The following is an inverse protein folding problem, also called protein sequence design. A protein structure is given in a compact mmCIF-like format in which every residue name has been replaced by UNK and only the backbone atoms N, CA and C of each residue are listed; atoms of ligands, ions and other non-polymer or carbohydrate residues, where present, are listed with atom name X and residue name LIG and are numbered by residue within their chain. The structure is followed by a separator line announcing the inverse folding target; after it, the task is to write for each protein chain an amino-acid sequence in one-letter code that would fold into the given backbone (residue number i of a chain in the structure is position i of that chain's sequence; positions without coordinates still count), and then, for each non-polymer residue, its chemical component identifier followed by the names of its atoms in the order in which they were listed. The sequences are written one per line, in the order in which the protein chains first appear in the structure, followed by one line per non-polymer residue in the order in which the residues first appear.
data_IF_826755879625
#
_entry.id   IF_826755879625
#
_cell.length_a   1.000
_cell.length_b   1.000
_cell.length_c   1.000
_cell.angle_alpha   90.00
_cell.angle_beta   90.00
_cell.angle_gamma   90.00
#
_symmetry.space_group_name_H-M   'P 1'
#
loop_
_entity.id
_entity.type
_entity.pdbx_description
1 polymer ?
#
# COMPACT_ATOMS: atom_id res chain seq x y z
N UNK A 1 25.34 -6.89 -20.13
CA UNK A 1 24.01 -6.79 -19.89
C UNK A 1 23.57 -6.53 -18.15
N UNK A 2 24.65 -6.53 -17.44
CA UNK A 2 24.61 -5.93 -15.58
C UNK A 2 24.90 -4.56 -15.84
N UNK A 3 25.40 -3.79 -16.48
CA UNK A 3 25.62 -2.38 -16.45
C UNK A 3 24.39 -1.34 -16.88
N UNK A 4 23.16 -2.15 -17.11
CA UNK A 4 21.82 -1.46 -17.81
C UNK A 4 21.09 -1.46 -16.62
N UNK A 5 20.92 -2.35 -15.29
CA UNK A 5 20.28 -2.50 -14.37
C UNK A 5 20.87 -1.74 -13.67
N UNK A 6 21.45 -1.06 -13.30
CA UNK A 6 22.18 0.17 -12.42
C UNK A 6 21.48 1.55 -12.71
N UNK A 7 21.42 1.84 -14.08
CA UNK A 7 21.06 3.25 -13.97
C UNK A 7 18.84 3.56 -14.03
N UNK A 8 18.45 2.07 -13.87
CA UNK A 8 17.44 2.39 -13.60
C UNK A 8 17.01 2.48 -12.20
N UNK A 9 18.08 2.37 -11.68
CA UNK A 9 17.34 2.48 -10.05
C UNK A 9 17.14 3.77 -9.63
N UNK A 10 16.27 4.73 -8.66
CA UNK A 10 15.58 5.60 -8.59
C UNK A 10 16.00 5.33 -6.68
N UNK A 11 15.91 4.85 -6.17
CA UNK A 11 15.45 4.94 -4.85
C UNK A 11 16.54 3.69 -4.82
N UNK A 12 17.82 3.76 -3.66
CA UNK A 12 18.43 2.44 -3.32
C UNK A 12 18.80 3.03 -1.75
N UNK A 13 18.32 1.78 -1.00
CA UNK A 13 18.38 1.80 0.47
C UNK A 13 19.11 0.10 0.72
N UNK A 14 20.42 0.54 1.41
CA UNK A 14 21.72 -0.22 1.91
C UNK A 14 21.70 -0.51 3.27
N UNK A 15 21.37 -1.73 3.75
CA UNK A 15 21.77 -2.12 5.35
C UNK A 15 20.93 -0.78 6.66
N UNK A 16 19.90 -0.17 6.06
CA UNK A 16 19.47 0.90 7.03
C UNK A 16 19.18 -0.05 8.37
N UNK A 17 19.04 0.94 8.99
CA UNK A 17 18.87 0.62 10.91
C UNK A 17 18.54 1.65 11.77
N UNK A 18 17.21 1.34 12.20
CA UNK A 18 17.11 2.74 13.09
C UNK A 18 16.26 1.60 14.51
N UNK A 19 17.16 2.20 15.33
CA UNK A 19 16.58 1.69 17.08
C UNK A 19 16.25 3.02 17.61
N UNK A 20 14.76 2.30 18.58
CA UNK A 20 14.21 3.50 19.55
C UNK A 20 14.94 2.42 20.76
N UNK A 21 15.53 3.51 21.40
CA UNK A 21 16.09 3.15 22.69
C UNK A 21 14.62 3.05 23.98
N UNK A 22 14.83 1.75 24.90
CA UNK A 22 13.68 1.88 25.70
C UNK A 22 13.33 2.39 26.60
N UNK A 23 12.17 2.75 26.62
CA UNK A 23 11.75 4.40 27.32
C UNK A 23 11.01 3.89 28.89
N UNK A 24 11.65 4.13 29.95
CA UNK A 24 11.18 3.72 31.37
C UNK A 24 10.18 4.12 31.73
N UNK A 25 8.75 3.22 31.95
CA UNK A 25 7.34 3.74 32.20
C UNK A 25 7.80 4.78 33.03
N UNK A 26 6.88 5.82 33.09
CA UNK A 26 5.90 7.33 33.94
C UNK A 26 5.05 6.97 34.45
N UNK A 27 4.76 7.13 35.62
CA UNK A 27 2.98 7.19 36.47
C UNK A 27 2.26 7.09 35.04
N UNK A 28 1.71 5.87 35.29
CA UNK A 28 0.29 6.06 34.53
C UNK A 28 0.91 5.62 33.19
N UNK A 29 1.96 5.86 32.21
CA UNK A 29 2.41 5.05 31.50
C UNK A 29 3.71 3.91 31.61
N UNK A 30 3.16 2.54 30.23
CA UNK A 30 3.92 1.43 30.25
C UNK A 30 5.48 1.78 30.17
N UNK A 31 6.28 0.98 30.40
CA UNK A 31 7.55 1.02 29.91
C UNK A 31 7.38 0.29 28.66
N UNK A 32 7.88 1.04 28.03
CA UNK A 32 8.62 0.54 25.94
C UNK A 32 9.97 -0.15 25.74
N UNK A 33 10.09 -1.44 25.68
CA UNK A 33 11.20 -1.70 25.16
C UNK A 33 11.97 -1.43 23.99
N UNK A 34 13.29 -1.19 24.03
CA UNK A 34 14.04 -1.38 23.24
C UNK A 34 13.75 -1.92 21.59
N UNK A 35 13.33 -1.46 20.41
CA UNK A 35 12.62 -1.64 19.44
C UNK A 35 13.78 -1.23 18.34
N UNK A 36 13.73 -2.32 17.02
CA UNK A 36 14.70 -2.10 15.92
C UNK A 36 13.77 -1.99 14.89
N UNK A 37 13.24 -0.38 14.50
CA UNK A 37 12.40 -0.41 14.01
C UNK A 37 12.62 -0.62 12.49
N UNK A 38 13.97 -0.18 11.76
CA UNK A 38 14.39 -0.82 10.63
C UNK A 38 15.90 -1.71 10.89
N UNK A 39 16.15 -2.85 10.42
CA UNK A 39 16.90 -3.73 10.86
C UNK A 39 17.41 -4.42 9.54
N UNK A 40 18.92 -4.00 9.15
CA UNK A 40 19.02 -4.22 8.35
C UNK A 40 18.79 -4.02 6.61
N UNK A 41 17.72 -3.12 6.38
CA UNK A 41 16.83 -3.15 5.09
C UNK A 41 17.21 -2.41 3.98
N UNK A 42 17.46 -3.62 2.50
CA UNK A 42 17.86 -3.14 1.65
C UNK A 42 17.02 -3.61 0.42
N UNK A 43 16.87 -2.60 -0.23
CA UNK A 43 15.91 -2.28 -1.03
C UNK A 43 16.08 -0.93 -2.39
N UNK A 44 15.82 -1.92 -3.03
CA UNK A 44 15.73 -0.97 -4.87
C UNK A 44 14.55 -0.70 -5.22
N UNK A 45 14.42 0.87 -5.54
CA UNK A 45 12.91 0.97 -6.50
C UNK A 45 13.07 1.62 -7.39
N UNK A 46 12.95 0.81 -8.74
CA UNK A 46 13.12 1.46 -10.20
C UNK A 46 12.43 2.97 -10.86
N UNK A 47 12.72 3.06 -12.12
CA UNK A 47 12.49 4.37 -12.29
C UNK A 47 11.15 3.85 -13.06
N UNK A 48 9.88 5.02 -12.71
CA UNK A 48 8.59 4.59 -13.16
C UNK A 48 7.77 3.93 -12.43
N UNK A 49 8.36 2.77 -11.54
CA UNK A 49 7.74 1.77 -10.94
C UNK A 49 6.47 2.14 -10.00
N UNK A 50 5.35 1.54 -9.33
CA UNK A 50 5.03 1.80 -8.11
C UNK A 50 5.43 0.70 -7.36
N UNK A 51 5.80 1.11 -6.15
CA UNK A 51 7.06 0.06 -5.88
C UNK A 51 6.04 0.02 -4.21
N UNK A 52 5.68 -0.93 -3.85
CA UNK A 52 4.71 -1.05 -2.24
C UNK A 52 5.51 -1.37 -1.57
N UNK A 53 5.40 -1.02 -0.39
CA UNK A 53 5.63 -1.43 1.14
C UNK A 53 4.11 -1.65 1.85
N UNK A 54 4.54 -3.33 2.30
CA UNK A 54 3.03 -3.97 2.45
C UNK A 54 4.11 -4.63 3.80
N UNK A 55 3.48 -4.67 5.01
CA UNK A 55 3.45 -5.30 6.32
C UNK A 55 2.55 -5.07 7.37
N UNK A 56 2.55 -5.52 8.56
CA UNK A 56 1.56 -5.21 9.59
C UNK A 56 1.77 -3.81 10.19
N UNK A 57 0.51 -3.55 11.15
CA UNK A 57 1.25 -2.07 11.83
C UNK A 57 2.56 -2.56 13.11
N UNK A 58 3.77 -1.72 13.24
CA UNK A 58 4.83 -1.82 13.93
C UNK A 58 5.83 -2.80 13.36
N UNK A 59 5.59 -3.07 11.97
CA UNK A 59 6.55 -3.69 11.15
C UNK A 59 7.82 -2.74 10.81
N UNK A 60 8.02 -1.15 11.12
CA UNK A 60 8.69 -0.56 10.50
C UNK A 60 8.21 0.34 9.68
N UNK A 61 7.86 0.30 8.37
CA UNK A 61 7.12 0.73 7.55
C UNK A 61 7.51 2.06 7.54
N UNK A 62 6.41 2.61 8.36
CA UNK A 62 6.73 4.34 8.40
C UNK A 62 7.93 5.14 9.15
N UNK A 63 9.02 4.07 9.94
CA UNK A 63 9.80 4.89 10.18
C UNK A 63 10.86 4.36 8.86
N UNK A 64 10.67 3.56 7.86
CA UNK A 64 11.68 3.67 6.47
C UNK A 64 10.88 4.33 5.86
N UNK A 65 9.96 4.91 5.69
CA UNK A 65 9.16 5.90 4.96
C UNK A 65 10.12 7.21 5.60
N UNK A 66 10.15 7.58 6.73
CA UNK A 66 10.94 8.56 7.66
C UNK A 66 11.73 8.86 7.23
N UNK A 67 12.58 7.89 7.14
CA UNK A 67 14.27 7.49 6.36
C UNK A 67 14.32 8.21 5.20
N UNK A 68 13.60 7.51 4.35
CA UNK A 68 13.75 7.73 2.77
C UNK A 68 13.25 9.07 2.07
N UNK A 69 12.28 9.90 3.13
CA UNK A 69 12.27 10.85 2.97
C UNK A 69 12.79 12.48 3.79
N UNK A 70 14.18 11.72 4.32
CA UNK A 70 15.11 12.78 4.69
C UNK A 70 14.28 13.07 6.10
N UNK A 71 12.98 12.64 6.61
CA UNK A 71 12.44 13.10 7.79
C UNK A 71 13.15 12.76 9.37
N UNK A 72 13.99 11.66 9.29
CA UNK A 72 14.95 10.60 10.31
C UNK A 72 15.76 10.47 9.86
N UNK A 73 16.67 10.62 10.72
CA UNK A 73 17.74 10.01 10.49
C UNK A 73 18.09 8.31 10.87
N UNK A 74 18.72 7.52 9.85
CA UNK A 74 18.79 6.43 10.25
C UNK A 74 19.88 6.39 11.32
N UNK A 75 20.22 5.29 12.14
CA UNK A 75 21.17 5.16 12.91
C UNK A 75 22.53 4.58 12.35
N UNK A 76 22.43 3.80 11.16
CA UNK A 76 23.40 3.18 10.12
C UNK A 76 22.67 3.02 8.61
N UNK A 77 23.56 2.61 7.70
CA UNK A 77 23.90 2.46 6.52
C UNK A 77 23.13 3.66 5.80
N UNK A 78 22.43 3.55 4.23
CA UNK A 78 22.32 4.39 3.46
C UNK A 78 21.12 5.01 2.73
N UNK A 79 20.99 5.56 2.19
CA UNK A 79 19.94 5.92 1.74
C UNK A 79 20.55 7.08 0.22
N UNK A 80 20.15 6.15 -1.01
CA UNK A 80 20.52 7.37 -2.33
C UNK A 80 19.43 7.60 -2.98
N UNK A 81 18.43 8.59 -3.47
CA UNK A 81 17.38 9.35 -3.99
C UNK A 81 18.11 10.11 -5.26
N UNK A 82 17.61 9.36 -6.82
CA UNK A 82 18.27 10.03 -7.81
C UNK A 82 19.46 10.16 -7.74
N UNK A 83 20.56 9.40 -7.35
CA UNK A 83 21.54 9.90 -7.02
C UNK A 83 22.28 10.56 -5.85
N UNK A 84 21.40 11.30 -4.90
CA UNK A 84 21.78 11.55 -4.05
C UNK A 84 21.76 11.00 -2.56
N UNK A 85 22.67 11.65 -1.58
CA UNK A 85 22.93 10.66 -0.41
C UNK A 85 21.87 11.13 0.79
N UNK A 86 20.51 10.66 0.97
CA UNK A 86 19.55 11.53 1.72
C UNK A 86 20.69 11.64 3.32
N UNK A 87 21.25 10.70 3.61
CA UNK A 87 21.68 10.14 5.04
C UNK A 87 22.32 12.01 4.89
N UNK A 88 23.64 12.15 4.53
CA UNK A 88 24.49 13.32 4.28
C UNK A 88 23.47 14.79 4.31
N UNK A 89 22.50 14.64 3.22
CA UNK A 89 21.92 15.59 2.74
C UNK A 89 20.14 15.14 2.57
N UNK A 90 19.78 15.50 4.04
CA UNK A 90 18.41 15.38 3.83
C UNK A 90 17.59 16.45 2.99
N UNK A 91 18.02 17.38 3.09
CA UNK A 91 17.28 18.40 2.91
C UNK A 91 17.07 18.48 1.06
N UNK A 92 17.86 17.62 0.66
CA UNK A 92 17.75 17.52 -0.59
C UNK A 92 16.51 16.81 -1.69
N UNK A 93 15.84 15.96 -0.50
CA UNK A 93 15.04 15.42 -0.43
C UNK A 93 13.47 16.08 -0.59
N UNK A 94 13.49 17.13 -0.16
CA UNK A 94 12.26 17.59 -1.10
C UNK A 94 11.72 18.39 -1.91
N UNK A 95 13.30 18.40 -2.51
CA UNK A 95 13.54 18.91 -4.06
C UNK A 95 13.47 17.52 -5.24
N UNK A 96 13.19 16.61 -4.61
CA UNK A 96 13.25 15.08 -4.89
C UNK A 96 12.26 14.36 -5.08
N UNK A 97 11.32 14.22 -3.71
CA UNK A 97 10.13 13.93 -3.90
C UNK A 97 9.10 14.98 -3.14
N UNK A 98 7.39 14.27 -3.81
CA UNK A 98 6.24 14.82 -2.67
C UNK A 98 5.99 13.50 -1.66
N UNK A 99 5.61 14.08 -0.51
CA UNK A 99 5.40 13.25 0.35
C UNK A 99 3.88 13.04 0.73
N UNK A 100 3.63 12.44 0.81
CA UNK A 100 2.09 12.33 1.38
C UNK A 100 2.07 11.33 2.55
N UNK A 101 2.11 12.07 3.93
CA UNK A 101 2.19 11.80 4.96
C UNK A 101 0.58 10.70 5.36
N UNK A 102 0.69 9.85 6.52
CA UNK A 102 -0.71 9.82 7.20
C UNK A 102 -1.44 10.91 7.67
N UNK A 103 -0.94 11.94 8.58
CA UNK A 103 -1.57 13.13 9.34
C UNK A 103 -1.07 14.01 7.98
N UNK A 104 -1.77 14.93 7.93
CA UNK A 104 -1.32 16.62 7.21
C UNK A 104 -1.66 17.22 8.04
N UNK A 105 -1.91 17.57 9.52
CA UNK A 105 -3.15 19.09 10.46
C UNK A 105 -2.55 20.12 9.95
N UNK A 106 -1.15 19.87 9.25
CA UNK A 106 -0.51 21.39 9.12
C UNK A 106 -1.06 22.13 7.93
N UNK A 107 -2.23 21.59 7.45
CA UNK A 107 -2.60 22.16 6.30
C UNK A 107 -4.49 22.95 6.68
N UNK A 108 -4.50 21.99 7.67
CA UNK A 108 -6.17 22.29 8.06
C UNK A 108 -6.86 23.66 8.04
N UNK A 109 -5.89 24.62 8.09
CA UNK A 109 -6.92 25.75 8.11
C UNK A 109 -6.65 26.65 6.80
N UNK A 110 -5.65 25.87 5.99
CA UNK A 110 -5.82 26.84 4.79
C UNK A 110 -7.13 25.93 4.13
N UNK A 111 -7.81 26.49 3.05
CA UNK A 111 -8.48 26.28 1.96
C UNK A 111 -7.64 25.21 0.74
N UNK A 112 -8.65 24.07 0.20
CA UNK A 112 -8.18 23.19 -0.60
C UNK A 112 -7.19 24.34 -1.92
N UNK A 113 -7.36 25.03 -2.42
CA UNK A 113 -6.70 26.01 -2.94
C UNK A 113 -5.80 26.52 -2.52
N UNK A 114 -5.40 26.97 -1.17
CA UNK A 114 -4.62 27.56 -0.75
C UNK A 114 -3.36 26.67 -0.30
N UNK A 115 -3.84 25.47 0.07
CA UNK A 115 -2.97 24.82 0.31
C UNK A 115 -2.33 23.58 -0.87
N UNK A 116 -2.99 23.70 -1.76
CA UNK A 116 -2.17 23.44 -3.38
C UNK A 116 -1.23 24.60 -3.89
N UNK A 117 -2.15 25.87 -3.83
CA UNK A 117 -0.88 27.33 -4.33
C UNK A 117 -0.04 26.70 -3.25
N UNK A 118 0.37 26.91 -2.41
CA UNK A 118 1.01 26.86 -1.28
C UNK A 118 2.14 26.23 -0.90
N UNK A 119 1.86 24.82 -1.00
CA UNK A 119 2.97 23.92 -1.88
C UNK A 119 3.56 24.48 -3.23
N UNK A 120 2.95 23.98 -4.33
CA UNK A 120 3.60 24.66 -5.43
C UNK A 120 4.62 26.18 -5.56
N UNK A 121 4.60 26.47 -4.66
CA UNK A 121 5.50 28.01 -4.47
C UNK A 121 6.35 27.47 -3.50
N UNK A 122 6.11 26.70 -2.83
CA UNK A 122 7.56 26.20 -1.55
C UNK A 122 7.63 25.51 -2.28
N UNK A 123 7.26 24.74 -2.89
CA UNK A 123 8.39 23.81 -4.43
C UNK A 123 8.88 24.69 -6.01
N UNK A 124 8.91 26.04 -5.54
CA UNK A 124 9.61 27.12 -6.34
C UNK A 124 9.29 27.72 -7.40
N UNK A 125 7.49 26.99 -7.56
CA UNK A 125 6.79 28.08 -8.69
C UNK A 125 6.81 29.35 -8.47
N UNK A 126 6.10 30.24 -9.36
CA UNK A 126 5.73 31.89 -9.33
C UNK A 126 4.63 31.40 -8.81
N UNK A 127 3.63 32.87 -8.95
CA UNK A 127 2.10 33.01 -8.17
C UNK A 127 1.98 32.28 -9.74
N UNK A 128 1.81 32.80 -10.48
CA UNK A 128 0.79 32.74 -11.85
C UNK A 128 1.15 30.56 -12.07
N UNK A 129 2.12 30.44 -12.49
CA UNK A 129 2.40 29.03 -12.53
C UNK A 129 1.43 28.17 -11.53
N UNK A 130 2.14 28.24 -10.34
CA UNK A 130 1.12 27.81 -8.93
C UNK A 130 -0.04 27.69 -9.16
N UNK A 131 -0.82 28.78 -9.57
CA UNK A 131 -2.45 28.54 -9.46
C UNK A 131 -2.84 28.24 -10.57
N UNK A 132 -2.02 27.86 -11.93
CA UNK A 132 -2.46 27.58 -12.99
C UNK A 132 -2.75 25.91 -12.70
N UNK A 133 -1.86 25.14 -12.11
CA UNK A 133 -1.29 23.97 -12.00
C UNK A 133 -2.21 23.37 -10.70
N UNK A 134 -2.58 24.14 -9.78
CA UNK A 134 -3.56 24.20 -8.68
C UNK A 134 -4.64 23.72 -9.33
N UNK A 135 -5.46 24.91 -9.96
CA UNK A 135 -6.96 24.79 -10.90
C UNK A 135 -6.90 23.53 -11.72
N UNK A 136 -5.44 23.10 -12.63
CA UNK A 136 -5.53 21.68 -13.18
C UNK A 136 -5.92 20.48 -12.19
N UNK A 137 -4.81 20.39 -11.70
CA UNK A 137 -5.00 19.40 -10.32
C UNK A 137 -6.48 19.51 -9.88
N UNK A 138 -6.96 20.63 -8.92
CA UNK A 138 -8.23 20.56 -8.77
C UNK A 138 -9.37 20.14 -9.34
N UNK A 139 -9.14 20.43 -10.78
CA UNK A 139 -10.22 19.40 -11.79
C UNK A 139 -10.04 18.13 -12.17
N UNK A 140 -8.80 17.90 -12.29
CA UNK A 140 -8.37 16.69 -12.24
C UNK A 140 -9.21 15.68 -11.10
N UNK A 141 -8.86 16.28 -9.88
CA UNK A 141 -9.47 15.37 -9.05
C UNK A 141 -11.37 15.84 -8.86
N UNK A 142 -11.17 16.41 -9.45
CA UNK A 142 -12.83 16.75 -9.34
C UNK A 142 -13.36 17.82 -7.77
N UNK A 143 -12.34 18.54 -6.93
CA UNK A 143 -12.13 18.96 -6.03
C UNK A 143 -12.77 20.42 -6.56
N UNK A 144 -13.30 21.22 -7.64
CA UNK A 144 -13.14 22.55 -7.80
C UNK A 144 -14.08 23.40 -7.10
N UNK A 145 -15.40 22.83 -7.17
CA UNK A 145 -16.81 23.07 -6.06
C UNK A 145 -16.23 23.35 -4.80
N UNK A 146 -15.15 22.48 -4.22
CA UNK A 146 -14.74 22.66 -2.72
C UNK A 146 -13.40 23.81 -2.76
N UNK A 147 -12.93 24.19 -3.23
CA UNK A 147 -11.55 24.75 -3.67
C UNK A 147 -11.45 26.09 -2.35
N UNK A 148 -12.66 26.57 -2.37
CA UNK A 148 -12.42 27.88 -1.25
C UNK A 148 -13.01 26.82 0.20
N UNK A 149 -12.98 25.95 0.34
CA UNK A 149 -13.69 25.11 1.84
C UNK A 149 -12.17 24.87 2.40
N UNK A 150 -11.66 25.75 3.64
CA UNK A 150 -10.99 25.04 4.19
C UNK A 150 -10.69 23.38 4.54
N UNK A 151 -9.87 22.62 4.82
CA UNK A 151 -9.55 21.48 5.18
C UNK A 151 -9.92 20.28 6.45
N UNK A 152 -9.98 21.21 7.19
CA UNK A 152 -10.68 20.94 8.65
C UNK A 152 -11.89 21.10 8.84
N UNK A 153 -12.90 21.11 7.57
CA UNK A 153 -14.11 21.42 7.59
C UNK A 153 -14.72 20.25 6.51
N UNK A 154 -13.92 19.39 5.93
CA UNK A 154 -14.06 18.75 4.90
C UNK A 154 -14.16 16.90 5.54
N UNK A 155 -14.95 15.99 4.79
CA UNK A 155 -15.22 14.82 5.09
C UNK A 155 -13.85 14.18 5.21
N UNK A 156 -13.33 13.56 6.06
CA UNK A 156 -12.03 12.45 5.99
C UNK A 156 -11.32 12.43 4.69
N UNK A 157 -12.46 11.38 3.17
CA UNK A 157 -11.99 11.72 2.50
C UNK A 157 -11.77 12.75 1.60
N UNK A 158 -12.59 13.20 1.57
CA UNK A 158 -12.44 14.70 1.14
C UNK A 158 -10.66 15.45 1.20
N UNK A 159 -10.78 15.16 2.52
CA UNK A 159 -9.43 16.18 3.09
C UNK A 159 -8.44 15.02 2.47
N UNK A 160 -8.49 13.90 2.67
CA UNK A 160 -7.26 12.96 1.99
C UNK A 160 -6.81 13.14 0.35
N UNK A 161 -8.20 13.42 -0.17
CA UNK A 161 -8.18 13.79 -1.66
C UNK A 161 -7.25 15.53 -1.85
N UNK A 162 -7.72 16.40 -0.63
CA UNK A 162 -7.12 17.29 -0.98
C UNK A 162 -5.55 17.89 -0.50
N UNK A 163 -5.50 16.63 0.57
CA UNK A 163 -4.13 17.03 0.93
C UNK A 163 -3.12 16.17 -0.43
N UNK A 164 -3.36 14.85 -1.14
CA UNK A 164 -3.21 14.29 -2.35
C UNK A 164 -3.10 15.49 -3.21
N UNK A 165 -4.38 16.32 -3.90
CA UNK A 165 -3.71 17.22 -4.50
C UNK A 165 -3.18 18.14 -4.46
N UNK A 166 -2.59 18.27 -3.09
CA UNK A 166 -1.44 19.59 -2.83
C UNK A 166 -0.03 18.84 -2.78
N UNK A 167 -0.20 18.04 -2.66
CA UNK A 167 1.05 16.98 -3.50
C UNK A 167 1.63 16.85 -4.27
N UNK A 168 0.56 16.90 -5.20
CA UNK A 168 0.85 16.83 -7.00
C UNK A 168 1.60 18.24 -7.37
N UNK A 169 1.03 18.77 -6.94
CA UNK A 169 1.07 20.55 -7.14
C UNK A 169 2.73 20.99 -7.10
N UNK A 170 3.39 21.21 -8.10
CA UNK A 170 4.78 21.49 -7.90
C UNK A 170 5.90 20.11 -8.27
N UNK A 171 5.78 19.65 -9.10
CA UNK A 171 6.09 18.09 -9.90
C UNK A 171 7.16 17.75 -9.39
N UNK A 172 7.08 16.37 -8.84
CA UNK A 172 8.15 15.95 -8.28
C UNK A 172 8.72 14.42 -9.11
N UNK A 173 10.19 14.06 -9.03
CA UNK A 173 10.19 12.91 -10.23
C UNK A 173 10.21 11.31 -9.14
N UNK A 174 9.35 11.79 -8.02
CA UNK A 174 9.07 10.55 -6.78
C UNK A 174 8.03 11.18 -6.26
N UNK A 175 7.06 10.44 -5.78
CA UNK A 175 5.46 10.56 -4.57
C UNK A 175 5.57 9.08 -3.69
N UNK A 176 6.00 9.75 -2.62
CA UNK A 176 5.86 9.08 -1.37
C UNK A 176 4.33 9.24 -1.02
N UNK A 177 3.70 8.00 -1.37
CA UNK A 177 2.00 7.96 -1.09
C UNK A 177 2.41 6.96 0.57
N UNK A 178 1.65 7.77 1.43
CA UNK A 178 1.42 6.95 2.94
C UNK A 178 -0.55 6.72 2.67
N UNK A 179 -1.01 5.57 3.09
CA UNK A 179 -2.30 5.41 2.89
C UNK A 179 -3.01 6.32 1.96
N UNK A 180 -2.50 6.58 1.09
CA UNK A 180 -3.34 7.94 -0.29
C UNK A 180 -4.90 7.62 -0.12
N UNK A 181 -5.67 6.54 0.02
CA UNK A 181 -6.57 6.57 -0.40
C UNK A 181 -7.65 6.12 0.86
N UNK A 182 -7.17 5.93 2.12
CA UNK A 182 -7.85 5.59 3.10
C UNK A 182 -8.88 6.96 3.70
N UNK A 183 -10.30 5.97 3.57
CA UNK A 183 -11.28 6.84 3.88
C UNK A 183 -12.33 7.41 2.58
N UNK A 184 -11.64 7.05 1.38
CA UNK A 184 -12.25 7.39 0.28
C UNK A 184 -12.62 6.75 -0.62
N UNK A 185 -14.19 6.93 -0.68
CA UNK A 185 -14.99 6.41 -1.56
C UNK A 185 -14.62 5.43 -3.07
N UNK A 186 -15.20 4.85 -3.46
CA UNK A 186 -14.72 4.26 -4.61
C UNK A 186 -14.30 5.07 -5.98
N UNK A 187 -15.24 6.26 -5.88
CA UNK A 187 -15.02 7.30 -7.21
C UNK A 187 -13.82 8.38 -6.82
N UNK A 188 -13.36 8.89 -5.83
CA UNK A 188 -12.26 9.57 -5.61
C UNK A 188 -11.06 8.25 -5.57
N UNK A 189 -11.25 7.19 -5.28
CA UNK A 189 -10.35 6.48 -5.03
C UNK A 189 -9.77 6.04 -6.46
N UNK A 190 -10.60 5.56 -7.52
CA UNK A 190 -10.14 6.03 -9.11
C UNK A 190 -9.68 7.21 -9.59
N UNK A 191 -10.00 8.32 -8.95
CA UNK A 191 -8.96 9.71 -9.52
C UNK A 191 -7.82 9.75 -8.71
N UNK A 192 -7.55 9.27 -8.03
CA UNK A 192 -6.04 9.04 -7.53
C UNK A 192 -5.53 8.58 -8.08
N UNK A 193 -5.73 7.33 -8.28
CA UNK A 193 -5.11 6.03 -9.48
C UNK A 193 -5.04 6.37 -10.87
N UNK A 194 -5.89 7.37 -11.10
CA UNK A 194 -5.69 7.69 -12.83
C UNK A 194 -4.65 8.97 -12.86
N UNK A 195 -5.26 9.62 -11.45
CA UNK A 195 -3.81 10.81 -11.35
C UNK A 195 -2.68 10.31 -11.33
N UNK A 196 -2.18 9.70 -10.47
CA UNK A 196 -0.82 8.38 -10.13
C UNK A 196 -0.63 8.35 -11.70
N UNK A 197 -1.30 7.37 -12.28
CA UNK A 197 -0.85 7.05 -13.66
C UNK A 197 -0.65 7.98 -14.60
N UNK A 198 -1.12 8.67 -14.72
CA UNK A 198 -1.31 9.92 -15.64
C UNK A 198 0.21 10.46 -15.39
N UNK A 199 0.86 10.75 -14.59
CA UNK A 199 2.31 11.18 -13.48
C UNK A 199 3.35 10.57 -14.19
N UNK A 200 2.73 9.37 -14.14
CA UNK A 200 3.78 7.92 -14.82
C UNK A 200 3.88 8.04 -16.42
N UNK A 201 2.88 8.28 -16.86
CA UNK A 201 3.00 8.34 -18.30
C UNK A 201 3.45 9.39 -18.94
N UNK A 202 3.22 10.49 -18.14
CA UNK A 202 3.73 11.77 -18.50
C UNK A 202 4.91 12.52 -18.48
N UNK A 203 5.14 11.92 -17.30
CA UNK A 203 6.61 12.14 -16.10
C UNK A 203 7.77 11.20 -16.13
N UNK A 204 7.32 10.00 -15.79
CA UNK A 204 7.85 9.26 -15.61
C UNK A 204 7.94 8.94 -14.17
N UNK A 205 7.14 9.60 -13.49
CA UNK A 205 7.22 9.51 -12.16
C UNK A 205 7.59 8.05 -11.68
N UNK A 206 8.19 8.20 -10.67
CA UNK A 206 8.29 6.66 -9.63
C UNK A 206 7.52 6.91 -8.47
N UNK A 207 6.50 5.89 -7.99
CA UNK A 207 5.53 5.71 -7.12
C UNK A 207 6.19 5.22 -5.50
N UNK A 208 6.39 5.29 -4.45
CA UNK A 208 6.85 4.46 -3.15
C UNK A 208 4.61 4.61 -2.59
N UNK A 209 4.61 3.55 -2.44
CA UNK A 209 3.42 3.36 -1.74
C UNK A 209 3.19 2.58 -0.78
N UNK A 210 2.63 3.25 0.42
CA UNK A 210 2.28 2.60 1.47
C UNK A 210 1.17 2.00 1.53
N UNK A 211 0.86 0.90 1.44
CA UNK A 211 -0.69 0.19 2.00
C UNK A 211 -0.77 -0.79 3.12
N UNK A 212 -1.72 -0.96 4.20
CA UNK A 212 -2.08 -2.15 4.56
C UNK A 212 -3.45 -2.66 3.55
N UNK A 213 -3.77 -2.08 2.81
CA UNK A 213 -5.25 -2.33 1.37
C UNK A 213 -4.53 -3.63 0.42
N UNK A 214 -4.71 -4.57 0.91
CA UNK A 214 -4.41 -5.97 -0.01
C UNK A 214 -4.73 -5.90 -1.21
N UNK A 215 -6.00 -5.50 -1.35
CA UNK A 215 -6.40 -5.70 -2.39
C UNK A 215 -6.09 -4.68 -3.77
N UNK A 216 -5.92 -3.40 -2.51
CA UNK A 216 -5.11 -2.02 -3.64
C UNK A 216 -4.17 -2.19 -4.06
N UNK A 217 -3.33 -3.02 -3.35
CA UNK A 217 -1.59 -3.55 -3.71
C UNK A 217 -1.63 -4.31 -4.70
N UNK A 218 -2.18 -5.27 -4.69
CA UNK A 218 -2.44 -6.32 -5.89
C UNK A 218 -2.91 -5.73 -7.02
N UNK A 219 -3.90 -4.34 -7.11
CA UNK A 219 -4.07 -4.17 -8.36
C UNK A 219 -3.43 -3.37 -9.17
N UNK A 220 -2.56 -2.14 -8.19
CA UNK A 220 -1.52 -1.43 -8.39
C UNK A 220 0.04 -1.02 -8.66
N UNK A 221 0.60 -1.98 -7.70
CA UNK A 221 1.64 -1.99 -7.76
C UNK A 221 2.67 -3.14 -8.53
N UNK A 222 3.89 -2.53 -9.22
CA UNK A 222 4.63 -3.20 -10.38
C UNK A 222 5.52 -4.45 -9.14
N UNK A 223 6.06 -3.90 -8.21
CA UNK A 223 6.71 -4.56 -7.38
C UNK A 223 6.27 -4.23 -5.74
N UNK A 224 6.54 -5.24 -4.93
CA UNK A 224 6.24 -4.95 -3.34
C UNK A 224 7.53 -5.48 -2.43
N UNK A 225 7.97 -4.89 -1.21
CA UNK A 225 8.40 -5.30 -0.32
C UNK A 225 7.49 -5.78 0.52
N UNK A 226 7.45 -6.73 0.87
CA UNK A 226 6.97 -7.41 2.46
C UNK A 226 8.06 -7.21 3.41
N UNK A 227 7.36 -6.41 4.17
CA UNK A 227 8.24 -6.18 5.64
C UNK A 227 7.67 -6.86 7.05
N UNK A 228 8.56 -6.73 7.64
CA UNK A 228 8.26 -8.01 9.31
C UNK A 228 9.64 -7.58 10.05
N UNK A 229 8.93 -7.72 10.98
CA UNK A 229 10.11 -6.98 12.28
C UNK A 229 10.71 -5.97 11.95
N UNK A 230 11.37 -4.89 11.05
CA UNK A 230 12.13 -4.18 10.27
C UNK A 230 12.89 -4.59 9.59
N UNK A 231 12.64 -5.72 9.31
CA UNK A 231 13.53 -6.68 7.73
C UNK A 231 12.65 -6.89 6.94
N UNK A 232 13.01 -6.52 5.36
CA UNK A 232 12.67 -7.14 4.17
C UNK A 232 12.76 -8.48 4.04
N UNK A 233 11.33 -9.29 4.25
CA UNK A 233 10.98 -10.82 4.00
C UNK A 233 10.87 -11.52 3.00
N UNK A 234 10.68 -10.43 2.09
CA UNK A 234 10.22 -10.93 0.55
C UNK A 234 9.99 -9.43 -0.10
N UNK A 235 10.40 -10.01 -1.82
CA UNK A 235 10.65 -8.29 -2.70
C UNK A 235 10.60 -9.23 -4.06
N UNK A 236 9.02 -8.98 -4.93
CA UNK A 236 8.85 -9.28 -5.94
C UNK A 236 7.80 -8.56 -7.01
N UNK A 237 7.07 -8.96 -7.41
CA UNK A 237 5.98 -8.74 -8.14
C UNK A 237 4.77 -9.40 -7.54
N UNK A 238 3.83 -8.84 -7.23
CA UNK A 238 2.45 -9.57 -6.55
C UNK A 238 2.45 -10.82 -7.11
N UNK A 239 2.60 -11.39 -8.49
CA UNK A 239 2.23 -12.13 -8.95
C UNK A 239 3.37 -13.17 -8.51
N UNK A 240 4.63 -12.72 -8.75
CA UNK A 240 6.27 -13.69 -8.32
C UNK A 240 5.75 -14.04 -6.95
N UNK A 241 5.11 -13.35 -5.68
CA UNK A 241 5.05 -13.51 -4.52
C UNK A 241 4.22 -14.67 -4.77
N UNK A 242 3.16 -14.30 -4.79
CA UNK A 242 1.98 -15.32 -4.67
C UNK A 242 2.59 -16.58 -5.42
N UNK A 243 3.13 -16.82 -6.19
CA UNK A 243 3.79 -18.10 -6.75
C UNK A 243 4.74 -18.45 -5.86
N UNK A 244 5.26 -18.26 -5.03
CA UNK A 244 6.27 -18.75 -4.18
C UNK A 244 5.16 -19.11 -2.73
N UNK A 245 4.07 -18.98 -2.90
CA UNK A 245 3.63 -19.63 -1.91
C UNK A 245 2.75 -20.91 -1.48
N UNK A 246 2.30 -20.88 -2.68
CA UNK A 246 1.53 -22.47 -2.82
C UNK A 246 0.84 -22.71 -4.35
N UNK A 247 1.06 -23.70 -5.24
CA UNK A 247 0.27 -23.65 -6.01
C UNK A 247 -1.52 -24.52 -5.62
N UNK A 248 -1.57 -23.86 -4.35
CA UNK A 248 -2.94 -23.59 -3.97
C UNK A 248 -3.74 -22.70 -4.09
N UNK A 249 -5.08 -22.89 -4.44
CA UNK A 249 -6.34 -21.75 -4.93
C UNK A 249 -7.24 -22.11 -3.23
N UNK A 250 -7.78 -20.67 -3.36
CA UNK A 250 -9.02 -20.55 -2.33
C UNK A 250 -10.00 -20.85 -3.21
N UNK A 251 -11.05 -22.07 -2.74
CA UNK A 251 -12.65 -22.05 -3.35
C UNK A 251 -12.90 -21.45 -2.24
N UNK A 252 -14.13 -20.70 -2.56
CA UNK A 252 -14.98 -20.43 -1.21
C UNK A 252 -16.34 -20.59 -2.14
N UNK A 253 -17.35 -21.60 -1.57
CA UNK A 253 -18.33 -21.82 -1.42
C UNK A 253 -19.51 -21.36 -0.70
N UNK A 254 -20.46 -20.99 -1.45
CA UNK A 254 -21.61 -19.98 -0.38
C UNK A 254 -22.43 -20.85 -0.61
N UNK A 255 -23.44 -21.70 0.26
CA UNK A 255 -24.54 -22.55 0.11
C UNK A 255 -25.87 -21.48 0.59
N UNK A 256 -27.40 -21.75 -0.21
CA UNK A 256 -28.22 -21.20 0.03
C UNK A 256 -29.04 -21.13 1.27
N UNK A 257 -28.57 -22.70 1.65
CA UNK A 257 -29.48 -22.91 3.34
C UNK A 257 -27.75 -23.51 3.99
N UNK A 258 -28.12 -25.27 4.01
CA UNK A 258 -26.92 -25.94 4.10
C UNK A 258 -25.92 -26.52 3.17
N UNK A 259 -24.65 -26.94 3.48
CA UNK A 259 -24.36 -27.88 2.45
C UNK A 259 -24.75 -29.42 2.22
N UNK A 260 -25.23 -29.62 0.54
CA UNK A 260 -26.00 -31.09 0.79
C UNK A 260 -25.13 -31.89 0.87
N UNK A 261 -25.03 -32.70 2.08
CA UNK A 261 -23.44 -33.73 2.42
C UNK A 261 -24.02 -34.79 1.90
N UNK A 262 -25.52 -34.75 1.39
CA UNK A 262 -25.77 -36.26 0.03
C UNK A 262 -25.15 -35.97 -0.92
N UNK A 263 -24.86 -35.02 -1.62
CA UNK A 263 -24.36 -35.26 -2.80
C UNK A 263 -23.15 -35.73 -2.41
N UNK A 264 -22.45 -36.91 -3.24
CA UNK A 264 -20.85 -37.34 -2.66
C UNK A 264 -19.85 -36.29 -3.51
N UNK A 265 -19.95 -35.64 -4.23
CA UNK A 265 -19.21 -34.72 -4.86
C UNK A 265 -18.31 -33.47 -3.85
N UNK A 266 -20.11 -33.09 -3.12
CA UNK A 266 -19.96 -32.12 -1.79
C UNK A 266 -19.66 -32.98 -0.47
N UNK A 267 -20.08 -34.34 -0.49
CA UNK A 267 -19.44 -34.75 1.24
C UNK A 267 -18.03 -35.13 1.02
N UNK A 268 -17.32 -35.49 -0.50
CA UNK A 268 -15.54 -35.36 -0.63
C UNK A 268 -14.89 -34.23 0.15
N UNK A 269 -15.71 -32.57 -0.55
CA UNK A 269 -14.83 -31.72 0.00
C UNK A 269 -14.82 -31.17 1.65
N UNK A 270 -16.26 -31.85 2.15
CA UNK A 270 -16.23 -31.25 3.54
C UNK A 270 -15.07 -31.60 4.40
N UNK A 271 -14.16 -32.84 4.49
CA UNK A 271 -12.69 -32.71 5.39
C UNK A 271 -12.35 -31.63 5.16
N UNK A 272 -11.78 -30.65 3.93
CA UNK A 272 -10.88 -29.77 3.13
C UNK A 272 -11.49 -28.67 3.69
N UNK A 273 -12.91 -28.16 3.92
CA UNK A 273 -13.65 -27.31 4.38
C UNK A 273 -13.35 -26.91 5.55
N UNK A 274 -12.85 -25.60 5.59
CA UNK A 274 -12.38 -24.50 7.05
C UNK A 274 -13.60 -24.07 6.61
N UNK A 275 -14.54 -23.51 8.07
CA UNK A 275 -15.51 -22.54 8.16
C UNK A 275 -17.66 -23.43 8.66
N UNK A 276 -17.86 -23.14 8.78
CA UNK A 276 -19.43 -23.16 9.28
C UNK A 276 -20.67 -22.83 8.73
N UNK A 277 -21.39 -23.90 8.31
CA UNK A 277 -22.86 -23.31 7.77
C UNK A 277 -22.72 -23.23 6.78
N UNK A 278 -23.25 -22.19 6.16
CA UNK A 278 -23.65 -22.14 4.88
C UNK A 278 -22.44 -21.82 4.22
N UNK A 279 -21.08 -21.30 4.89
CA UNK A 279 -20.08 -20.89 4.29
C UNK A 279 -18.44 -21.60 4.62
N UNK A 280 -18.23 -22.29 3.02
CA UNK A 280 -17.13 -23.01 3.28
C UNK A 280 -15.74 -22.44 2.38
N UNK A 281 -14.54 -22.53 3.05
CA UNK A 281 -13.54 -22.23 2.50
C UNK A 281 -12.42 -23.71 2.27
N UNK A 282 -12.11 -23.68 1.03
CA UNK A 282 -10.90 -24.65 1.10
C UNK A 282 -9.80 -24.19 0.59
N UNK A 283 -8.96 -24.82 0.47
CA UNK A 283 -7.44 -24.65 -0.49
C UNK A 283 -7.53 -25.63 -0.80
N UNK A 284 -6.84 -25.91 -2.06
CA UNK A 284 -6.45 -27.09 -2.86
C UNK A 284 -5.60 -26.95 -3.89
N UNK A 285 -4.99 -27.82 -4.65
CA UNK A 285 -4.24 -27.72 -5.56
C UNK A 285 -5.28 -27.33 -6.96
N UNK A 286 -4.59 -26.40 -8.15
CA UNK A 286 -5.15 -25.69 -8.64
C UNK A 286 -5.99 -26.91 -9.65
N UNK A 287 -5.43 -28.20 -10.02
CA UNK A 287 -6.73 -28.74 -10.56
C UNK A 287 -7.35 -29.76 -10.01
N UNK A 288 -7.34 -29.76 -8.50
CA UNK A 288 -8.65 -30.35 -7.48
C UNK A 288 -9.07 -29.05 -7.02
N UNK A 289 -9.19 -27.90 -7.12
CA UNK A 289 -10.04 -27.03 -7.55
C UNK A 289 -11.00 -26.97 -8.25
N UNK A 290 -10.24 -26.62 -9.73
CA UNK A 290 -10.82 -27.29 -11.34
C UNK A 290 -11.81 -28.11 -11.02
N UNK A 291 -11.51 -29.39 -10.48
CA UNK A 291 -12.31 -30.26 -10.64
C UNK A 291 -13.51 -30.59 -9.48
N UNK A 292 -13.50 -29.20 -8.35
CA UNK A 292 -14.65 -29.63 -7.05
C UNK A 292 -15.41 -28.33 -7.52
N UNK A 293 -15.29 -27.37 -8.40
CA UNK A 293 -15.74 -26.11 -9.23
C UNK A 293 -16.52 -26.90 -10.55
N UNK A 294 -15.78 -27.57 -11.29
CA UNK A 294 -16.91 -28.49 -12.41
C UNK A 294 -17.69 -29.77 -11.70
N UNK A 295 -17.59 -30.43 -10.57
CA UNK A 295 -18.15 -31.37 -9.65
C UNK A 295 -19.57 -30.22 -9.18
N UNK A 296 -19.21 -29.23 -8.47
CA UNK A 296 -19.87 -28.32 -8.03
C UNK A 296 -21.17 -27.86 -8.52
N UNK A 297 -20.83 -27.55 -9.85
CA UNK A 297 -21.36 -26.46 -10.92
C UNK A 297 -22.25 -27.54 -11.90
N UNK A 298 -21.60 -28.60 -12.30
CA UNK A 298 -22.16 -29.20 -13.46
C UNK A 298 -22.85 -30.29 -12.74
N UNK A 299 -23.47 -30.42 -11.34
CA UNK A 299 -24.10 -31.41 -10.49
C UNK A 299 -25.53 -31.37 -10.10
N UNK A 300 -26.31 -32.10 -9.32
CA UNK A 300 -27.24 -31.59 -8.49
C UNK A 300 -26.99 -30.31 -7.54
N UNK A 301 -25.86 -30.28 -6.61
CA UNK A 301 -25.20 -29.77 -5.84
C UNK A 301 -25.44 -28.11 -6.24
N UNK A 302 -25.81 -27.70 -7.97
CA UNK A 302 -25.81 -26.27 -8.11
C UNK A 302 -27.00 -25.61 -7.50
N UNK A 303 -27.77 -26.52 -7.47
CA UNK A 303 -29.51 -25.75 -7.35
C UNK A 303 -28.95 -25.30 -5.77
N UNK A 304 -28.34 -26.29 -5.12
CA UNK A 304 -27.99 -25.57 -3.55
C UNK A 304 -27.34 -24.36 -3.38
N UNK A 305 -26.13 -24.07 -4.04
CA UNK A 305 -24.88 -23.34 -4.28
C UNK A 305 -25.92 -21.86 -4.92
N UNK A 306 -25.12 -21.29 -3.83
CA UNK A 306 -26.02 -19.50 -3.68
C UNK A 306 -24.58 -18.74 -4.61
N UNK A 307 -23.39 -19.18 -4.20
CA UNK A 307 -22.34 -18.26 -4.88
C UNK A 307 -21.13 -19.02 -4.62
N UNK A 308 -20.11 -18.95 -5.62
CA UNK A 308 -18.48 -19.59 -5.15
C UNK A 308 -17.91 -18.43 -5.93
N UNK A 309 -16.46 -18.41 -5.28
CA UNK A 309 -15.28 -17.99 -5.90
C UNK A 309 -14.08 -18.54 -5.56
N UNK A 310 -13.52 -18.72 -6.63
CA UNK A 310 -12.42 -19.04 -7.07
C UNK A 310 -10.97 -18.19 -6.84
N UNK A 311 -10.60 -17.92 -6.04
CA UNK A 311 -9.07 -17.25 -6.22
C UNK A 311 -7.91 -17.67 -5.77
N UNK A 312 -7.32 -16.77 -6.98
CA UNK A 312 -5.31 -17.48 -5.75
C UNK A 312 -5.03 -16.70 -4.77
N UNK A 313 -4.00 -17.03 -4.34
CA UNK A 313 -3.74 -16.58 -2.25
C UNK A 313 -3.30 -15.37 -2.78
N UNK A 314 -3.97 -14.03 -1.96
CA UNK A 314 -3.69 -13.22 -1.61
C UNK A 314 -2.03 -12.79 -1.02
N UNK A 315 -1.99 -11.57 -1.69
CA UNK A 315 -0.64 -10.98 -1.11
C UNK A 315 -0.49 -11.28 0.66
N UNK A 316 -2.10 -11.38 1.24
CA UNK A 316 -2.02 -11.61 3.03
C UNK A 316 -1.83 -13.42 3.19
N UNK A 317 -2.31 -13.79 2.40
CA UNK A 317 -1.76 -15.21 2.41
C UNK A 317 -0.57 -15.36 2.47
N UNK A 318 0.01 -14.69 1.28
CA UNK A 318 1.81 -14.88 1.37
C UNK A 318 2.36 -14.32 2.46
N UNK A 319 2.30 -12.97 2.89
CA UNK A 319 2.64 -12.48 4.60
C UNK A 319 2.05 -13.59 5.24
N UNK A 320 1.40 -14.43 5.41
CA UNK A 320 1.35 -15.59 6.25
C UNK A 320 1.84 -16.93 6.44
N UNK A 321 2.15 -17.34 5.01
CA UNK A 321 3.18 -18.40 4.50
C UNK A 321 4.56 -18.01 5.03
N UNK A 322 4.94 -16.83 4.40
CA UNK A 322 5.98 -16.48 5.07
C UNK A 322 6.95 -16.39 6.51
N UNK A 323 5.50 -16.35 7.43
CA UNK A 323 5.84 -16.51 9.05
C UNK A 323 5.66 -15.10 9.82
N UNK A 324 4.91 -14.15 9.12
CA UNK A 324 4.28 -13.16 9.57
C UNK A 324 3.14 -13.68 10.22
N UNK A 325 3.34 -12.92 11.62
CA UNK A 325 2.38 -13.36 12.75
C UNK A 325 1.43 -12.40 12.76
N UNK A 326 0.41 -12.82 12.46
CA UNK A 326 -1.49 -12.34 12.66
C UNK A 326 -1.60 -11.30 13.77
N UNK A 327 -1.22 -10.13 13.62
CA UNK A 327 -1.39 -9.22 14.73
C UNK A 327 -2.88 -8.95 14.43
N UNK A 328 -3.46 -9.62 16.42
CA UNK A 328 -4.98 -9.93 16.55
C UNK A 328 -5.78 -8.50 16.12
N UNK A 329 -5.45 -7.88 15.23
CA UNK A 329 -6.62 -6.60 14.22
C UNK A 329 -6.87 -6.48 13.29
N UNK A 330 -6.79 -7.36 12.42
CA UNK A 330 -7.26 -7.29 10.74
C UNK A 330 -8.37 -7.87 10.64
N UNK A 331 -9.13 -8.68 11.59
CA UNK A 331 -10.06 -9.02 11.43
C UNK A 331 -10.84 -8.22 12.35
N UNK A 332 -11.84 -7.30 11.83
CA UNK A 332 -12.78 -6.33 12.23
C UNK A 332 -13.52 -5.65 11.67
N UNK A 333 -14.74 -5.94 10.87
CA UNK A 333 -16.01 -5.47 10.18
C UNK A 333 -15.73 -5.49 8.96
#
# INVERSE_FOLDING_TARGET
MAADAASDVVCAVRDLVKTYPAVRGRRGAPALPETRATDGVCLDVRRGEIFGLLGPNGAGKSTLVRQLTGLMRPDSGSVTLLGHDLVRHPERAARLLAYLGQESTALDELTVALAAETTGRLRGLGVRPARAERDAVLEELGLTAIAGRPLKKLSGGQRRLACFAAALVGERPVLVLDEPTTGMDPVARRAVWAAVDRRRAQHGATVLLVTHNVIEAETVLDRVAVIDQGRVIACDSPAGLKARVSGEVRLELVWRTAPPLEVPEVAALAPAAAGAGRRWVLRLASDEARAAVAAVTGGPAFAALDDFTLATPSLEDVYLALGGRTSKGLVKS
#
